data_IF_358368408932
#
_entry.id   IF_358368408932
#
_cell.length_a   1.000
_cell.length_b   1.000
_cell.length_c   1.000
_cell.angle_alpha   90.00
_cell.angle_beta   90.00
_cell.angle_gamma   90.00
#
_symmetry.space_group_name_H-M   'P 1'
#
loop_
_entity.id
_entity.type
_entity.pdbx_description
1 polymer ?
#
# COMPACT_ATOMS: atom_id res chain seq x y z
N UNK A 1 3.45 -37.70 -46.90
CA UNK A 1 2.43 -36.50 -45.85
C UNK A 1 3.06 -35.45 -46.77
N UNK A 2 2.02 -34.70 -47.08
CA UNK A 2 1.70 -33.43 -47.73
C UNK A 2 1.05 -32.25 -46.57
N UNK A 3 2.33 -31.44 -46.14
CA UNK A 3 1.52 -30.63 -45.42
C UNK A 3 0.46 -30.02 -45.81
N UNK A 4 -0.59 -29.37 -45.54
CA UNK A 4 -1.87 -27.99 -46.06
C UNK A 4 -0.88 -27.00 -46.37
N UNK A 5 -0.95 -26.24 -47.44
CA UNK A 5 -0.20 -24.99 -47.39
C UNK A 5 -0.68 -23.77 -46.74
N UNK A 6 -1.46 -24.06 -45.63
CA UNK A 6 -2.81 -23.01 -45.20
C UNK A 6 -1.82 -22.80 -43.55
N UNK A 7 -1.06 -24.41 -43.30
CA UNK A 7 -0.68 -24.59 -41.78
C UNK A 7 0.65 -23.81 -41.80
N UNK A 8 1.56 -23.77 -42.82
CA UNK A 8 2.90 -23.06 -43.22
C UNK A 8 2.45 -21.06 -43.42
N UNK A 9 1.16 -20.95 -43.75
CA UNK A 9 1.08 -19.84 -43.86
C UNK A 9 0.79 -19.52 -42.07
N UNK A 10 0.02 -19.95 -41.41
CA UNK A 10 -1.10 -20.30 -40.01
C UNK A 10 0.51 -19.83 -39.21
N UNK A 11 1.26 -20.71 -39.13
CA UNK A 11 2.66 -20.79 -38.40
C UNK A 11 3.79 -19.54 -38.79
N UNK A 12 3.20 -18.67 -39.81
CA UNK A 12 4.45 -17.74 -40.63
C UNK A 12 3.91 -16.88 -39.61
N UNK A 13 2.14 -16.46 -39.61
CA UNK A 13 1.57 -15.51 -39.13
C UNK A 13 1.99 -15.37 -37.58
N UNK A 14 1.59 -16.53 -37.06
CA UNK A 14 1.86 -16.36 -35.79
C UNK A 14 3.66 -16.05 -35.08
N UNK A 15 4.79 -17.00 -36.16
CA UNK A 15 6.12 -16.46 -35.51
C UNK A 15 6.11 -14.83 -36.19
N UNK A 16 5.80 -14.37 -36.81
CA UNK A 16 5.43 -12.53 -37.02
C UNK A 16 4.98 -12.09 -36.19
N UNK A 17 3.86 -12.56 -35.71
CA UNK A 17 2.82 -11.92 -34.41
C UNK A 17 3.23 -12.04 -33.10
N UNK A 18 4.38 -13.11 -32.87
CA UNK A 18 5.29 -13.20 -31.53
C UNK A 18 6.54 -12.42 -31.53
N UNK A 19 7.37 -11.98 -32.92
CA UNK A 19 8.30 -11.40 -33.06
C UNK A 19 8.52 -9.96 -33.30
N UNK A 20 6.66 -9.58 -33.33
CA UNK A 20 6.42 -8.25 -33.34
C UNK A 20 5.77 -7.93 -31.39
N UNK A 21 5.70 -8.71 -31.10
CA UNK A 21 5.42 -8.69 -29.60
C UNK A 21 6.60 -8.90 -28.98
N UNK A 22 7.44 -9.62 -28.80
CA UNK A 22 8.56 -9.76 -28.37
C UNK A 22 9.35 -8.53 -28.94
N UNK A 23 9.39 -7.93 -30.09
CA UNK A 23 10.07 -6.23 -29.90
C UNK A 23 9.37 -5.31 -29.52
N UNK A 24 7.75 -5.39 -29.72
CA UNK A 24 7.26 -4.46 -28.41
C UNK A 24 7.61 -4.52 -27.06
N UNK A 25 7.50 -5.95 -26.51
CA UNK A 25 8.04 -5.75 -25.28
C UNK A 25 9.49 -5.04 -25.19
N UNK A 26 10.09 -5.46 -25.44
CA UNK A 26 11.90 -5.06 -25.64
C UNK A 26 11.68 -3.85 -25.61
N UNK A 27 11.97 -3.26 -26.80
CA UNK A 27 11.21 -1.71 -27.02
C UNK A 27 10.56 -0.78 -25.73
N UNK A 28 9.64 -1.49 -24.87
CA UNK A 28 8.65 -1.27 -23.79
C UNK A 28 10.03 -1.38 -23.02
N UNK A 29 10.57 -2.46 -22.82
CA UNK A 29 11.27 -2.59 -21.42
C UNK A 29 12.33 -1.88 -21.38
N UNK A 30 13.72 -1.05 -22.79
CA UNK A 30 14.47 -0.54 -23.63
C UNK A 30 14.06 0.38 -22.49
N UNK A 31 12.68 1.84 -23.24
CA UNK A 31 11.83 2.81 -22.95
C UNK A 31 11.85 3.13 -21.59
N UNK A 32 11.33 2.11 -20.62
CA UNK A 32 11.23 1.98 -18.81
C UNK A 32 12.73 2.05 -18.97
N UNK A 33 13.97 1.97 -18.90
CA UNK A 33 15.42 1.63 -18.65
C UNK A 33 15.98 2.41 -18.66
N UNK A 34 16.07 3.13 -20.12
CA UNK A 34 16.74 4.43 -20.26
C UNK A 34 16.24 5.80 -20.49
N UNK A 35 14.84 6.05 -20.57
CA UNK A 35 14.13 6.88 -20.06
C UNK A 35 13.13 7.26 -19.27
N UNK A 36 12.44 6.22 -18.51
CA UNK A 36 11.62 6.45 -17.32
C UNK A 36 12.14 6.42 -16.16
N UNK A 37 13.25 5.52 -16.49
CA UNK A 37 13.78 5.27 -14.96
C UNK A 37 14.45 6.36 -14.36
N UNK A 38 15.96 6.88 -15.31
CA UNK A 38 16.79 8.00 -15.02
C UNK A 38 15.80 9.29 -14.58
N UNK A 39 14.51 9.34 -15.19
CA UNK A 39 13.71 10.70 -15.20
C UNK A 39 13.02 10.83 -13.71
N UNK A 40 12.36 9.53 -13.58
CA UNK A 40 11.51 9.12 -12.29
C UNK A 40 11.20 10.15 -11.32
N UNK A 41 12.28 10.79 -11.22
CA UNK A 41 11.84 11.96 -10.26
C UNK A 41 11.11 13.39 -10.41
N UNK A 42 11.24 13.76 -12.23
CA UNK A 42 10.71 14.53 -12.76
C UNK A 42 9.25 14.54 -12.16
N UNK A 43 8.77 12.91 -12.67
CA UNK A 43 7.44 12.59 -12.04
C UNK A 43 6.76 12.76 -10.79
N UNK A 44 7.98 13.08 -9.88
CA UNK A 44 7.23 13.82 -8.49
C UNK A 44 6.19 13.83 -8.36
N UNK A 45 6.02 15.46 -8.88
CA UNK A 45 4.73 16.57 -8.93
C UNK A 45 3.54 16.08 -9.56
N UNK A 46 3.57 15.03 -10.07
CA UNK A 46 2.43 14.65 -11.03
C UNK A 46 1.78 13.41 -9.88
N UNK A 47 2.47 12.75 -9.40
CA UNK A 47 2.11 11.93 -8.53
C UNK A 47 1.95 12.38 -7.36
N UNK A 48 2.30 13.52 -6.85
CA UNK A 48 1.94 13.90 -6.12
C UNK A 48 0.34 14.79 -5.83
N UNK A 49 0.27 15.20 -6.73
CA UNK A 49 -1.11 15.70 -7.50
C UNK A 49 -2.18 14.62 -8.08
N UNK A 50 -1.56 13.68 -8.09
CA UNK A 50 -2.70 12.68 -8.27
C UNK A 50 -2.96 11.57 -6.94
N UNK A 51 -1.76 11.45 -5.66
CA UNK A 51 -2.52 11.06 -5.30
C UNK A 51 -3.14 11.98 -4.11
N UNK A 52 -3.16 13.24 -4.06
CA UNK A 52 -3.75 14.12 -3.10
C UNK A 52 -5.15 13.98 -3.73
N UNK A 53 -5.26 13.97 -5.13
CA UNK A 53 -6.53 14.36 -6.08
C UNK A 53 -7.79 13.24 -5.39
N UNK A 54 -6.35 11.84 -5.07
CA UNK A 54 -6.99 10.38 -5.23
C UNK A 54 -7.83 10.17 -3.95
N UNK A 55 -6.73 10.75 -2.82
CA UNK A 55 -6.83 10.52 -1.39
C UNK A 55 -7.45 11.72 -0.67
N UNK A 56 -7.87 12.79 -1.21
CA UNK A 56 -8.54 14.36 -0.93
C UNK A 56 -7.96 14.79 0.23
N UNK A 57 -6.26 14.51 0.70
CA UNK A 57 -5.48 14.91 1.05
C UNK A 57 -4.24 15.37 0.68
N UNK A 58 -3.82 16.25 1.38
CA UNK A 58 -2.30 16.72 0.95
C UNK A 58 -1.41 16.15 0.94
N UNK A 59 -0.74 15.56 -0.16
CA UNK A 59 0.55 14.33 0.01
C UNK A 59 1.86 15.09 -0.65
N UNK A 60 2.88 15.02 0.24
CA UNK A 60 4.10 15.85 -0.71
C UNK A 60 5.25 14.41 -0.12
N UNK A 61 5.94 14.15 -1.40
CA UNK A 61 7.04 13.15 -1.37
C UNK A 61 8.35 13.54 -1.81
N UNK A 62 8.95 13.02 -0.68
CA UNK A 62 10.53 13.81 -0.66
C UNK A 62 11.38 13.70 -1.63
N UNK A 63 11.50 12.65 -2.16
CA UNK A 63 12.27 11.98 -2.66
C UNK A 63 11.73 11.02 -3.77
N UNK A 64 11.59 10.73 -4.90
CA UNK A 64 10.95 9.54 -5.35
C UNK A 64 12.09 8.57 -6.34
N UNK A 65 12.78 7.48 -6.38
CA UNK A 65 13.99 6.72 -6.75
C UNK A 65 13.34 5.76 -7.66
N UNK A 66 13.85 5.36 -8.57
CA UNK A 66 13.62 3.91 -9.03
C UNK A 66 14.77 3.07 -9.18
N UNK A 67 14.68 1.53 -8.86
CA UNK A 67 15.80 0.74 -8.47
C UNK A 67 15.34 -0.11 -9.67
N UNK A 68 16.74 -0.52 -10.20
CA UNK A 68 16.32 -1.48 -11.50
C UNK A 68 16.90 -3.00 -10.67
N UNK A 69 17.09 -3.56 -9.86
CA UNK A 69 17.29 -4.57 -9.48
C UNK A 69 17.04 -5.92 -9.90
N UNK A 70 17.24 -6.57 -11.49
CA UNK A 70 17.15 -7.95 -12.27
C UNK A 70 15.69 -6.82 -12.94
N UNK A 71 14.62 -8.31 -13.48
CA UNK A 71 13.69 -8.52 -14.25
C UNK A 71 12.68 -7.64 -13.86
N UNK A 72 12.53 -7.06 -12.61
CA UNK A 72 11.46 -6.13 -11.88
C UNK A 72 11.52 -4.78 -11.50
N UNK A 73 11.40 -3.92 -12.13
CA UNK A 73 11.71 -2.53 -11.68
C UNK A 73 10.83 -2.30 -9.99
N UNK A 74 11.80 -1.48 -8.88
CA UNK A 74 11.52 -1.39 -7.73
C UNK A 74 11.74 0.44 -7.84
N UNK A 75 10.54 0.45 -7.05
CA UNK A 75 10.26 2.60 -7.27
C UNK A 75 10.72 2.57 -5.29
N UNK A 76 11.35 3.46 -4.98
CA UNK A 76 11.85 4.04 -3.63
C UNK A 76 10.88 5.13 -3.25
N UNK A 77 10.41 5.45 -2.49
CA UNK A 77 9.78 6.69 -2.47
C UNK A 77 9.85 7.14 -0.82
N UNK A 78 10.79 8.56 -0.52
CA UNK A 78 11.06 8.45 0.82
C UNK A 78 9.87 9.86 0.98
N UNK A 79 10.43 10.14 2.09
CA UNK A 79 9.63 11.37 3.09
C UNK A 79 8.18 11.19 2.78
N UNK A 80 7.54 10.56 2.61
CA UNK A 80 5.83 10.69 2.05
C UNK A 80 5.26 11.25 3.04
N UNK A 81 4.35 12.40 3.33
CA UNK A 81 3.67 13.09 4.02
C UNK A 81 2.51 13.28 3.97
N UNK A 82 1.32 12.77 4.68
CA UNK A 82 -0.09 13.55 4.41
C UNK A 82 -0.35 14.18 5.58
N UNK A 83 -1.03 15.47 5.11
CA UNK A 83 -1.18 16.45 5.92
C UNK A 83 -3.32 16.53 6.07
N UNK A 84 -3.97 16.34 6.90
CA UNK A 84 -4.97 16.39 7.26
C UNK A 84 -5.56 17.71 7.06
N UNK A 85 -6.52 17.84 6.86
CA UNK A 85 -7.43 19.36 6.45
C UNK A 85 -6.58 20.64 7.40
N UNK A 86 -6.54 20.60 8.43
CA UNK A 86 -6.06 21.53 9.79
C UNK A 86 -4.19 21.76 9.19
N UNK A 87 -4.03 20.59 8.23
CA UNK A 87 -2.40 20.85 7.90
C UNK A 87 -1.29 20.77 8.49
N UNK A 88 -1.93 19.76 10.20
CA UNK A 88 -1.46 18.59 10.81
C UNK A 88 -0.87 17.52 10.29
N UNK A 89 0.21 16.26 10.44
CA UNK A 89 0.50 15.60 9.76
C UNK A 89 0.10 14.34 10.44
N UNK A 90 -0.82 13.48 9.25
CA UNK A 90 -1.64 12.51 9.47
C UNK A 90 -0.80 11.54 10.00
N UNK A 91 0.24 11.35 8.89
CA UNK A 91 0.63 9.57 8.01
C UNK A 91 2.10 10.48 7.91
N UNK A 92 3.13 9.40 8.40
CA UNK A 92 4.75 9.88 7.77
C UNK A 92 4.91 8.63 7.35
N UNK A 93 5.76 8.28 5.98
CA UNK A 93 6.25 7.04 5.47
C UNK A 93 7.85 7.32 5.56
N UNK A 94 8.68 7.41 6.11
CA UNK A 94 9.72 7.43 5.58
C UNK A 94 10.72 7.12 4.72
N UNK A 95 10.18 5.94 4.51
CA UNK A 95 10.54 5.00 3.02
C UNK A 95 8.95 3.92 2.51
N UNK A 96 9.09 4.07 1.58
CA UNK A 96 8.19 3.66 0.94
C UNK A 96 8.93 2.43 -0.25
N UNK A 97 8.68 0.87 -0.65
CA UNK A 97 9.68 0.48 -1.55
C UNK A 97 8.21 -0.30 -2.25
N UNK A 98 8.01 -0.09 -3.39
CA UNK A 98 7.20 -0.83 -4.47
C UNK A 98 7.91 -1.57 -5.38
N UNK A 99 7.78 -3.05 -5.65
CA UNK A 99 7.86 -3.64 -6.45
C UNK A 99 6.66 -3.94 -7.73
N UNK A 100 7.22 -3.42 -8.87
CA UNK A 100 6.48 -4.09 -9.61
C UNK A 100 6.81 -5.33 -10.73
N UNK A 101 5.76 -6.35 -11.19
CA UNK A 101 6.52 -7.50 -12.22
C UNK A 101 5.32 -6.89 -13.52
N UNK A 102 6.06 -8.01 -14.37
CA UNK A 102 4.95 -7.81 -15.45
C UNK A 102 3.53 -8.65 -15.18
N UNK A 103 3.21 -9.22 -14.16
CA UNK A 103 2.45 -10.01 -13.75
C UNK A 103 1.03 -8.41 -12.77
N UNK A 104 2.01 -7.72 -11.80
CA UNK A 104 1.35 -6.67 -11.61
C UNK A 104 0.67 -5.70 -12.42
N UNK A 105 1.04 -5.53 -13.38
CA UNK A 105 0.92 -4.24 -14.45
C UNK A 105 -0.72 -5.11 -15.13
N UNK A 106 -0.53 -6.35 -15.48
CA UNK A 106 -1.81 -7.29 -15.98
C UNK A 106 -2.93 -7.15 -15.15
N UNK A 107 -2.66 -7.46 -13.59
CA UNK A 107 -3.69 -7.84 -12.01
C UNK A 107 -3.86 -5.93 -12.16
N UNK A 108 -3.26 -5.23 -12.44
CA UNK A 108 -3.49 -3.64 -11.49
C UNK A 108 -3.42 -3.95 -10.16
N UNK A 109 -2.47 -4.78 -9.68
CA UNK A 109 -1.90 -4.74 -8.52
C UNK A 109 -0.55 -4.54 -8.20
N UNK A 110 -0.03 -4.50 -6.97
CA UNK A 110 1.26 -4.70 -6.55
C UNK A 110 2.39 -5.84 -6.14
N UNK A 111 3.24 -6.14 -6.95
CA UNK A 111 4.37 -7.74 -6.04
C UNK A 111 4.39 -7.48 -4.83
N UNK A 112 4.64 -6.11 -4.59
CA UNK A 112 5.32 -5.95 -3.23
C UNK A 112 4.87 -4.48 -2.54
N UNK A 113 4.13 -4.55 -1.50
CA UNK A 113 4.56 -3.03 -0.69
C UNK A 113 4.96 -3.06 0.50
N UNK A 114 6.02 -2.10 0.48
CA UNK A 114 7.47 -2.20 2.09
C UNK A 114 7.14 -0.85 2.86
N UNK A 115 6.81 -1.07 3.64
CA UNK A 115 6.87 0.29 4.49
C UNK A 115 7.26 0.56 5.94
N UNK A 116 8.65 1.11 5.63
CA UNK A 116 9.63 1.23 7.06
C UNK A 116 9.19 2.46 7.40
N UNK A 117 9.30 2.02 8.71
CA UNK A 117 9.12 2.85 10.26
C UNK A 117 7.54 3.60 9.90
N UNK A 118 6.61 3.53 9.03
CA UNK A 118 5.46 4.18 9.32
C UNK A 118 4.77 4.68 10.50
N UNK A 119 4.60 6.08 10.76
CA UNK A 119 3.83 6.80 11.62
C UNK A 119 2.12 6.92 11.10
N UNK A 120 1.85 6.43 12.62
CA UNK A 120 0.34 6.68 12.17
C UNK A 120 -0.21 7.48 13.23
N UNK A 121 -1.12 8.69 13.01
CA UNK A 121 -2.07 9.49 13.83
C UNK A 121 -3.32 8.53 13.77
N UNK A 122 -3.38 8.17 14.82
CA UNK A 122 -5.08 7.79 15.42
C UNK A 122 -5.64 8.75 16.54
N UNK A 123 -7.00 9.77 15.92
CA UNK A 123 -7.30 10.88 16.43
C UNK A 123 -9.19 10.10 17.18
N UNK A 124 -9.41 10.17 18.09
CA UNK A 124 -10.98 9.87 19.05
C UNK A 124 -10.84 11.86 19.13
N UNK A 125 -12.35 12.22 18.21
CA UNK A 125 -12.61 13.63 18.23
C UNK A 125 -13.48 13.92 19.73
N UNK A 126 -13.59 14.74 19.90
CA UNK A 126 -14.51 15.37 20.93
C UNK A 126 -15.64 14.87 20.46
N UNK A 127 -16.16 14.83 19.47
CA UNK A 127 -17.55 14.47 18.64
C UNK A 127 -17.76 13.16 18.26
N UNK A 128 -16.65 12.23 18.64
CA UNK A 128 -16.79 10.73 18.80
C UNK A 128 -16.49 10.16 17.55
N UNK A 129 -16.03 10.98 16.52
CA UNK A 129 -15.31 10.07 14.87
C UNK A 129 -14.04 10.22 15.37
N UNK A 130 -13.66 9.00 14.42
CA UNK A 130 -12.36 8.25 14.40
C UNK A 130 -11.73 8.84 13.24
N UNK A 131 -10.43 9.72 13.52
CA UNK A 131 -9.67 9.98 12.48
C UNK A 131 -8.34 8.60 12.46
N UNK A 132 -8.29 8.51 11.53
CA UNK A 132 -7.02 7.40 10.95
C UNK A 132 -6.02 8.45 9.67
N UNK A 133 -5.19 8.68 10.47
CA UNK A 133 -4.51 9.39 9.18
C UNK A 133 -4.90 10.76 8.44
N UNK A 134 -6.07 11.00 9.36
CA UNK A 134 -6.47 12.21 9.60
C UNK A 134 -8.01 12.05 8.10
N UNK A 135 -8.33 10.61 8.14
CA UNK A 135 -9.24 10.13 7.53
C UNK A 135 -10.53 9.98 7.90
N UNK A 136 -11.66 10.69 8.00
CA UNK A 136 -12.71 10.28 9.12
C UNK A 136 -13.17 8.58 8.86
N UNK A 137 -13.22 7.61 9.86
CA UNK A 137 -13.58 6.55 9.63
C UNK A 137 -14.92 6.40 9.69
N UNK A 138 -15.70 6.40 8.66
CA UNK A 138 -17.04 6.99 8.34
C UNK A 138 -17.92 5.47 8.66
N UNK A 139 -18.64 5.33 9.59
CA UNK A 139 -19.94 4.42 9.68
C UNK A 139 -19.55 3.16 8.98
N UNK A 140 -19.87 1.96 9.48
CA UNK A 140 -19.54 0.66 8.81
C UNK A 140 -20.74 1.01 7.36
N UNK A 141 -19.92 0.89 6.17
CA UNK A 141 -20.91 1.29 4.91
C UNK A 141 -20.21 2.42 4.03
N UNK A 142 -19.63 3.18 4.59
CA UNK A 142 -19.39 4.19 3.55
C UNK A 142 -17.97 4.34 3.22
N UNK A 143 -17.02 3.94 1.56
CA UNK A 143 -16.42 4.05 1.67
C UNK A 143 -14.63 3.19 1.88
N UNK A 144 -14.87 2.88 3.17
CA UNK A 144 -13.75 2.55 3.60
C UNK A 144 -13.60 0.35 3.34
N UNK A 145 -14.09 0.30 2.24
CA UNK A 145 -14.51 -0.93 1.55
C UNK A 145 -13.40 -1.01 0.33
N UNK A 146 -12.89 0.40 -0.37
CA UNK A 146 -12.30 0.57 -1.64
C UNK A 146 -10.63 0.32 -0.78
N UNK A 147 -10.41 0.88 0.26
CA UNK A 147 -9.50 1.09 0.55
C UNK A 147 -8.91 -0.30 0.98
N UNK A 148 -9.81 -1.14 1.69
CA UNK A 148 -9.56 -2.79 2.34
C UNK A 148 -9.61 -3.67 0.97
N UNK A 149 -9.88 -3.52 0.03
CA UNK A 149 -10.31 -4.40 -1.03
C UNK A 149 -8.91 -3.74 -2.19
N UNK A 150 -8.31 -2.53 -1.95
CA UNK A 150 -7.05 -2.40 -2.87
C UNK A 150 -5.92 -2.64 -1.33
N UNK A 151 -6.16 -3.09 -0.58
CA UNK A 151 -4.80 -3.75 0.13
C UNK A 151 -4.75 -5.15 -0.02
N UNK A 152 -6.11 -5.75 -0.08
CA UNK A 152 -5.65 -7.27 -0.58
C UNK A 152 -6.08 -7.36 -1.89
N UNK A 153 -5.79 -6.67 -2.90
CA UNK A 153 -5.57 -6.73 -4.38
C UNK A 153 -4.16 -7.23 -4.47
N UNK A 154 -2.96 -6.47 -3.55
CA UNK A 154 -1.60 -6.90 -3.59
C UNK A 154 -1.33 -8.17 -3.26
N UNK A 155 0.01 -8.21 -3.71
CA UNK A 155 0.49 -9.91 -3.28
C UNK A 155 0.86 -9.67 -1.92
N UNK A 156 1.74 -8.81 -1.57
CA UNK A 156 2.53 -9.28 -0.12
C UNK A 156 2.39 -7.34 0.14
N UNK A 157 2.01 -6.81 1.47
CA UNK A 157 2.80 -5.70 2.21
C UNK A 157 3.11 -5.85 3.21
N UNK A 158 3.85 -5.87 3.64
CA UNK A 158 5.07 -5.63 4.86
C UNK A 158 4.96 -3.96 5.47
N UNK A 159 5.25 -4.27 6.85
CA UNK A 159 5.30 -2.85 7.41
C UNK A 159 6.30 -3.33 8.53
N UNK A 160 7.43 -2.67 8.99
CA UNK A 160 8.35 -2.88 9.42
C UNK A 160 8.54 -1.75 10.35
N UNK A 161 8.85 -1.80 11.86
CA UNK A 161 9.09 -0.77 12.73
C UNK A 161 8.15 0.21 13.08
N UNK A 162 6.78 -0.34 12.62
CA UNK A 162 5.91 1.40 12.51
C UNK A 162 5.44 1.61 13.95
N UNK A 163 4.73 2.94 14.37
CA UNK A 163 4.86 3.68 15.26
C UNK A 163 3.22 3.87 14.70
N UNK A 164 2.58 3.34 15.95
CA UNK A 164 0.38 4.20 15.66
C UNK A 164 0.53 4.93 17.07
N UNK A 165 0.44 6.04 16.83
CA UNK A 165 -0.15 6.85 18.00
C UNK A 165 -1.61 7.17 17.89
N UNK A 166 -2.26 6.88 19.40
CA UNK A 166 -3.39 7.37 19.86
C UNK A 166 -3.62 8.11 20.54
N UNK A 167 -4.53 9.17 20.16
CA UNK A 167 -4.78 10.41 20.66
C UNK A 167 -6.59 10.55 20.87
N UNK A 168 -6.61 11.35 22.21
CA UNK A 168 -8.42 11.41 22.21
C UNK A 168 -8.31 12.55 22.98
N UNK A 169 -9.68 13.49 22.16
CA UNK A 169 -10.08 14.65 22.91
C UNK A 169 -10.51 14.45 23.82
N UNK A 170 -10.98 13.43 23.84
CA UNK A 170 -12.23 13.30 24.97
C UNK A 170 -11.84 12.88 26.52
N UNK A 171 -10.99 12.68 26.93
CA UNK A 171 -9.74 12.36 27.77
C UNK A 171 -9.09 13.71 28.62
N UNK A 172 -8.35 14.54 27.90
CA UNK A 172 -8.31 15.64 27.73
C UNK A 172 -9.16 16.31 28.32
N UNK A 173 -10.15 16.88 28.03
CA UNK A 173 -11.27 17.96 28.84
C UNK A 173 -11.98 16.90 29.71
N UNK A 174 -11.83 15.77 30.55
CA UNK A 174 -12.45 15.21 31.59
C UNK A 174 -11.13 15.53 32.94
N UNK A 175 -10.13 15.49 32.25
CA UNK A 175 -9.14 15.55 33.36
C UNK A 175 -8.27 16.69 34.00
N UNK A 176 -8.95 17.81 33.28
CA UNK A 176 -8.26 19.43 33.69
C UNK A 176 -6.88 20.00 33.94
N UNK A 177 -5.96 18.54 33.31
CA UNK A 177 -4.55 18.67 33.34
C UNK A 177 -4.17 19.23 31.81
N UNK A 178 -2.93 19.46 31.78
CA UNK A 178 -2.73 20.36 30.42
C UNK A 178 -2.61 19.41 29.79
N UNK A 179 -2.94 19.12 28.04
CA UNK A 179 -2.69 18.39 27.00
C UNK A 179 -1.41 18.00 26.35
N UNK A 180 -0.41 18.50 27.55
CA UNK A 180 1.47 17.81 27.06
C UNK A 180 1.64 16.93 27.85
N UNK A 181 0.77 16.52 29.01
CA UNK A 181 1.29 16.01 30.63
C UNK A 181 1.24 13.97 30.05
N UNK A 182 -0.14 14.11 29.60
CA UNK A 182 -0.34 12.88 29.42
C UNK A 182 0.42 11.82 28.55
N UNK A 183 1.52 11.11 28.28
CA UNK A 183 2.13 10.59 27.18
C UNK A 183 0.93 10.01 26.17
N UNK A 184 1.22 10.13 24.72
CA UNK A 184 0.39 9.61 23.48
C UNK A 184 0.21 8.24 24.03
N UNK A 185 -0.48 7.52 23.69
CA UNK A 185 -1.11 5.61 23.63
C UNK A 185 -0.02 5.42 22.74
N UNK A 186 1.20 4.73 22.10
CA UNK A 186 2.15 4.32 20.98
C UNK A 186 2.00 2.78 21.56
N UNK A 187 1.41 2.29 19.99
CA UNK A 187 2.06 0.62 19.70
C UNK A 187 3.32 1.42 18.99
N UNK A 188 4.55 0.48 19.48
CA UNK A 188 6.18 0.78 18.49
C UNK A 188 6.24 -0.50 17.91
N UNK A 189 7.33 -0.69 17.04
CA UNK A 189 7.51 -1.53 16.81
C UNK A 189 6.49 -2.92 16.18
N UNK A 190 6.03 -1.86 15.10
CA UNK A 190 4.39 -2.64 14.63
C UNK A 190 5.07 -2.94 13.26
N UNK A 191 5.21 -4.25 13.33
CA UNK A 191 5.15 -5.23 12.33
C UNK A 191 4.35 -6.28 11.04
N UNK A 192 3.41 -5.67 10.35
CA UNK A 192 2.42 -6.42 9.69
C UNK A 192 3.41 -6.76 8.21
N UNK A 193 2.69 -8.00 8.12
CA UNK A 193 2.98 -9.14 7.13
C UNK A 193 1.37 -9.63 6.40
N UNK A 194 1.12 -8.98 5.39
CA UNK A 194 0.11 -9.42 4.94
C UNK A 194 0.01 -10.09 3.27
N UNK A 195 0.12 -11.22 3.54
CA UNK A 195 0.47 -12.16 2.05
C UNK A 195 -1.34 -12.79 1.57
N UNK A 196 -1.10 -11.83 0.61
CA UNK A 196 -2.46 -12.32 -0.47
C UNK A 196 -1.84 -13.33 -1.74
N UNK A 197 -2.83 -14.22 -1.48
CA UNK A 197 -2.99 -15.76 -2.22
C UNK A 197 -4.38 -15.46 -3.27
N UNK A 198 -4.32 -16.28 -4.39
CA UNK A 198 -6.19 -15.99 -5.15
C UNK A 198 -7.14 -16.36 -3.95
N UNK A 199 -7.29 -17.23 -2.94
CA UNK A 199 -8.07 -17.60 -2.28
C UNK A 199 -8.14 -17.79 -0.41
N UNK A 200 -7.18 -16.69 -0.49
CA UNK A 200 -6.58 -17.25 0.86
C UNK A 200 -5.91 -15.83 1.28
N UNK A 201 -5.76 -14.93 2.73
CA UNK A 201 -4.86 -14.32 2.79
C UNK A 201 -4.32 -14.16 4.20
N UNK A 202 -3.09 -14.06 4.48
CA UNK A 202 -2.68 -14.31 5.56
C UNK A 202 -2.19 -13.43 6.23
N UNK A 203 -2.26 -12.73 7.90
CA UNK A 203 -2.12 -11.56 8.17
C UNK A 203 -1.39 -12.18 9.43
N UNK A 204 0.16 -11.75 9.98
CA UNK A 204 0.75 -11.24 10.92
C UNK A 204 0.95 -9.60 11.13
N UNK A 205 0.70 -9.88 12.54
CA UNK A 205 1.11 -8.42 13.38
C UNK A 205 1.78 -8.91 14.67
N UNK A 206 2.84 -8.21 14.53
CA UNK A 206 3.53 -8.44 15.67
C UNK A 206 3.76 -6.58 16.62
N UNK A 207 3.30 -6.36 17.50
CA UNK A 207 3.64 -4.78 18.02
C UNK A 207 3.83 -4.77 19.39
N UNK A 208 4.50 -3.83 19.91
CA UNK A 208 5.15 -3.94 21.31
C UNK A 208 4.43 -2.23 21.93
N UNK A 209 3.13 -2.67 22.95
CA UNK A 209 2.35 -1.75 23.31
C UNK A 209 3.15 -1.26 24.94
N UNK A 210 2.99 -0.14 25.36
CA UNK A 210 3.07 1.08 26.41
C UNK A 210 3.42 -0.47 27.46
N UNK A 211 4.52 0.06 28.63
CA UNK A 211 4.86 -0.78 29.47
C UNK A 211 3.96 -0.82 30.44
N UNK A 212 3.54 -0.15 30.52
CA UNK A 212 1.88 -0.36 31.81
C UNK A 212 1.03 -1.56 31.25
N UNK A 213 0.70 -1.67 30.10
CA UNK A 213 -0.31 -2.08 29.17
C UNK A 213 0.34 -4.10 28.75
N UNK A 214 1.15 -4.22 28.58
CA UNK A 214 2.01 -5.24 28.75
C UNK A 214 2.98 -5.71 27.97
N UNK A 215 3.56 -6.65 27.35
CA UNK A 215 4.88 -7.23 26.48
C UNK A 215 4.49 -7.41 25.32
N UNK A 216 5.02 -7.50 24.24
CA UNK A 216 4.75 -7.33 22.81
C UNK A 216 4.27 -8.83 22.52
N UNK A 217 3.12 -8.21 21.43
CA UNK A 217 2.66 -9.46 21.25
C UNK A 217 2.51 -9.91 19.79
N UNK A 218 1.98 -10.70 19.34
CA UNK A 218 1.68 -11.63 18.12
C UNK A 218 0.18 -11.61 17.33
N UNK A 219 -0.34 -10.98 16.37
CA UNK A 219 -1.52 -11.99 15.97
C UNK A 219 -1.74 -12.23 14.77
N UNK A 220 -1.50 -13.61 14.78
CA UNK A 220 -1.94 -14.16 13.33
C UNK A 220 -3.48 -14.55 12.87
N UNK A 221 -3.80 -14.54 12.14
CA UNK A 221 -4.74 -14.23 10.90
C UNK A 221 -5.04 -15.06 9.83
N UNK A 222 -5.77 -15.86 9.01
CA UNK A 222 -5.73 -16.52 7.99
C UNK A 222 -6.97 -16.18 7.43
N UNK A 223 -7.58 -15.76 6.43
CA UNK A 223 -9.10 -15.50 6.23
C UNK A 223 -9.25 -16.18 4.68
N UNK A 224 -10.18 -16.77 4.37
CA UNK A 224 -10.55 -17.38 3.46
C UNK A 224 -11.76 -16.32 2.39
N UNK A 225 -10.80 -16.11 1.25
CA UNK A 225 -12.86 -15.88 0.10
C UNK A 225 -13.83 -16.92 -0.66
N UNK A 226 -14.61 -16.71 -0.56
CA UNK A 226 -15.50 -17.38 -0.58
C UNK A 226 -15.65 -17.21 -2.45
N UNK A 227 -15.50 -18.68 -3.08
CA UNK A 227 -15.68 -18.13 -4.68
C UNK A 227 -16.84 -17.21 -5.47
N UNK A 228 -18.07 -17.45 -4.36
CA UNK A 228 -18.87 -16.71 -4.95
C UNK A 228 -19.45 -14.97 -4.18
N UNK A 229 -18.71 -15.05 -3.12
CA UNK A 229 -19.13 -13.75 -2.28
C UNK A 229 -18.05 -12.19 -3.18
N UNK A 230 -18.74 -11.48 -3.03
CA UNK A 230 -18.96 -10.31 -4.15
C UNK A 230 -18.18 -9.02 -2.35
N UNK A 231 -18.44 -9.61 -0.85
CA UNK A 231 -18.20 -8.90 -0.02
C UNK A 231 -16.65 -9.57 0.66
N UNK A 232 -16.37 -8.83 1.14
CA UNK A 232 -14.75 -9.02 1.82
C UNK A 232 -15.09 -10.31 2.47
N UNK A 233 -13.98 -10.81 2.99
CA UNK A 233 -14.64 -12.58 3.82
C UNK A 233 -14.51 -12.50 5.15
N UNK A 234 -15.40 -13.59 5.73
CA UNK A 234 -15.72 -13.80 6.84
C UNK A 234 -14.79 -14.01 7.61
N UNK A 235 -14.48 -14.38 8.78
CA UNK A 235 -13.36 -14.52 9.67
C UNK A 235 -13.77 -16.43 10.18
N UNK A 236 -13.14 -17.04 10.09
CA UNK A 236 -13.42 -18.16 10.31
C UNK A 236 -12.39 -18.33 11.74
N UNK A 237 -13.04 -19.05 12.83
CA UNK A 237 -12.84 -19.51 13.88
C UNK A 237 -11.97 -20.70 13.58
#
# INVERSE_FOLDING_TARGET
>A
FVFPSWLSRLWRAIAWLALAAGLCMGAGWLALHLWIVPRIGDFRPALEQLATRTIGMQVRIGALEARSTGWAPSFELRDIRLFDPQNLPALSLPRVVIAISVRSVLHLGLEQLVLDRPELDIRHTASGQWLVAGLELGTPGSGNSDAADWLFRQREVVVRGGTVRWTSERAHQSTGHDPQDAPPLALTEVDIVLRNALHQHDVRLDATPPANWGERFVLMGRFRRGLLSSHPGRFQD
#
